data_IF_087427933759
#
_entry.id   IF_087427933759
#
_cell.length_a   1.000
_cell.length_b   1.000
_cell.length_c   1.000
_cell.angle_alpha   90.00
_cell.angle_beta   90.00
_cell.angle_gamma   90.00
#
_symmetry.space_group_name_H-M   'P 1'
#
loop_
_entity.id
_entity.type
_entity.pdbx_description
1 polymer ?
#
# COMPACT_ATOMS: atom_id res chain seq x y z
N UNK A 1 1.24 2.05 21.29
CA UNK A 1 2.14 1.03 20.91
C UNK A 1 0.21 0.65 19.79
N UNK A 2 -0.15 0.92 18.67
CA UNK A 2 -1.16 0.92 17.67
C UNK A 2 -0.92 -0.52 17.26
N UNK A 3 -1.32 -2.05 18.15
CA UNK A 3 -1.19 -3.28 18.03
C UNK A 3 -2.09 -3.23 16.90
N UNK A 4 -1.46 -3.17 15.16
CA UNK A 4 -1.75 -3.91 13.95
C UNK A 4 -2.27 -5.64 14.73
N UNK A 5 -3.53 -5.75 13.72
CA UNK A 5 -4.25 -6.69 13.58
C UNK A 5 -3.14 -8.25 12.96
N UNK A 6 -3.60 -9.39 12.92
CA UNK A 6 -2.54 -10.28 12.05
C UNK A 6 -3.40 -10.02 10.31
N UNK A 7 -2.76 -9.84 9.52
CA UNK A 7 -3.20 -9.74 7.97
C UNK A 7 -4.28 -10.59 7.92
N UNK A 8 -4.66 -11.74 7.97
CA UNK A 8 -5.37 -12.43 7.95
C UNK A 8 -6.66 -11.78 8.67
N UNK A 9 -6.55 -11.41 9.83
CA UNK A 9 -7.29 -10.91 10.33
C UNK A 9 -7.90 -9.34 10.02
N UNK A 10 -7.32 -9.02 9.29
CA UNK A 10 -7.88 -7.33 8.96
C UNK A 10 -8.58 -7.74 7.81
N UNK A 11 -7.95 -8.42 6.61
CA UNK A 11 -8.18 -9.15 5.58
C UNK A 11 -9.64 -9.70 5.53
N UNK A 12 -10.04 -10.33 6.83
CA UNK A 12 -11.35 -10.66 7.09
C UNK A 12 -12.34 -10.03 7.21
N UNK A 13 -11.75 -9.04 8.15
CA UNK A 13 -12.71 -8.02 8.94
C UNK A 13 -12.94 -6.67 7.44
N UNK A 14 -12.02 -6.75 6.65
CA UNK A 14 -12.30 -5.60 5.26
C UNK A 14 -13.29 -6.63 4.64
N UNK A 15 -12.81 -8.14 4.19
CA UNK A 15 -14.39 -8.31 3.31
C UNK A 15 -15.79 -8.74 4.10
N UNK A 16 -15.31 -8.91 5.56
CA UNK A 16 -16.93 -8.96 5.94
C UNK A 16 -17.30 -7.68 6.63
N UNK A 17 -16.91 -6.53 6.39
CA UNK A 17 -17.32 -5.20 6.36
C UNK A 17 -17.80 -4.41 7.58
N UNK A 18 -16.43 -5.57 8.71
CA UNK A 18 -16.23 -4.82 9.89
C UNK A 18 -15.49 -3.52 10.38
N UNK A 19 -14.40 -3.25 9.24
CA UNK A 19 -13.78 -2.50 8.95
C UNK A 19 -13.67 -1.92 7.79
N UNK A 20 -13.09 -0.27 7.02
CA UNK A 20 -13.20 0.00 5.93
C UNK A 20 -12.23 -0.10 5.44
N UNK A 21 -11.31 -0.48 3.81
CA UNK A 21 -10.43 -0.33 3.69
C UNK A 21 -9.96 1.17 3.64
N UNK A 22 -10.64 1.95 3.87
CA UNK A 22 -9.84 3.71 3.83
C UNK A 22 -9.61 3.90 5.09
N UNK A 23 -10.14 3.14 6.29
CA UNK A 23 -9.39 3.46 7.51
C UNK A 23 -8.46 3.21 8.04
N UNK A 24 -7.79 1.81 7.03
CA UNK A 24 -6.47 0.94 6.92
C UNK A 24 -5.58 1.86 6.59
N UNK A 25 -5.78 2.27 5.26
CA UNK A 25 -4.78 3.46 4.73
C UNK A 25 -4.74 4.94 5.27
N UNK A 26 -5.82 5.03 5.80
CA UNK A 26 -5.42 6.58 7.07
C UNK A 26 -4.59 6.01 7.84
N UNK A 27 -4.84 5.43 8.66
CA UNK A 27 -4.00 4.66 9.64
C UNK A 27 -2.62 4.63 9.31
N UNK A 28 -2.00 3.98 8.21
CA UNK A 28 -1.45 3.35 8.06
C UNK A 28 -0.35 4.86 7.48
N UNK A 29 -0.81 5.74 6.53
CA UNK A 29 -0.21 6.76 6.33
C UNK A 29 -0.02 7.96 7.85
N UNK A 30 -1.25 7.75 8.51
CA UNK A 30 -0.92 8.49 9.73
C UNK A 30 0.56 7.64 10.38
N UNK A 31 0.48 6.37 10.58
CA UNK A 31 1.71 5.61 11.31
C UNK A 31 2.92 6.14 10.47
N UNK A 32 3.12 6.28 9.42
CA UNK A 32 4.33 6.98 8.79
C UNK A 32 4.58 8.39 8.91
N UNK A 33 3.50 9.37 8.99
CA UNK A 33 3.85 10.73 9.55
C UNK A 33 4.33 10.54 10.82
N UNK A 34 3.80 9.88 11.89
CA UNK A 34 3.88 9.91 13.07
C UNK A 34 5.36 9.22 13.63
N UNK A 35 6.11 8.52 12.63
CA UNK A 35 7.46 7.77 13.02
C UNK A 35 8.15 8.75 11.98
N UNK A 36 7.93 9.55 11.16
CA UNK A 36 8.84 10.06 10.39
C UNK A 36 10.63 10.30 10.52
N UNK A 37 10.86 10.09 11.73
CA UNK A 37 11.90 9.89 12.11
C UNK A 37 13.00 8.79 11.96
N UNK A 38 12.22 7.79 11.57
CA UNK A 38 12.81 6.48 11.28
C UNK A 38 13.47 6.66 9.71
N UNK A 39 12.89 7.54 8.82
CA UNK A 39 13.32 7.64 7.62
C UNK A 39 12.78 6.14 6.81
N UNK A 40 12.02 5.75 6.96
CA UNK A 40 11.54 3.88 6.40
C UNK A 40 10.92 4.23 4.61
N UNK A 41 10.89 5.31 4.88
CA UNK A 41 9.86 5.18 3.37
C UNK A 41 10.20 6.76 2.66
N UNK A 42 10.49 6.42 1.21
CA UNK A 42 11.13 7.40 0.70
C UNK A 42 9.95 8.23 -0.02
N UNK A 43 8.62 7.70 -0.68
CA UNK A 43 7.24 8.20 -0.60
C UNK A 43 6.40 7.56 -0.25
N UNK A 44 4.94 8.61 -0.26
CA UNK A 44 3.69 7.69 0.31
C UNK A 44 2.70 8.00 -1.72
N UNK A 45 1.95 6.69 -1.35
CA UNK A 45 1.26 6.96 -2.26
C UNK A 45 -0.27 7.60 -1.90
N UNK A 46 -0.22 8.40 -1.23
CA UNK A 46 -1.65 8.62 -0.44
C UNK A 46 -2.76 8.91 -1.46
N UNK A 47 -2.52 9.24 -2.44
CA UNK A 47 -3.88 9.54 -3.44
C UNK A 47 -4.28 8.48 -3.92
N UNK A 48 -3.35 7.33 -4.55
CA UNK A 48 -4.13 6.18 -5.35
C UNK A 48 -4.04 5.34 -4.38
N UNK A 49 -3.29 4.90 -3.00
CA UNK A 49 -4.54 4.67 -1.78
C UNK A 49 -5.70 4.58 -1.67
N UNK A 50 -5.84 6.04 -1.18
CA UNK A 50 -7.09 6.49 -1.02
C UNK A 50 -8.15 5.92 -1.71
N UNK A 51 -7.86 6.11 -3.35
CA UNK A 51 -9.00 5.61 -4.52
C UNK A 51 -9.15 4.39 -4.48
N UNK A 52 -8.18 3.88 -4.71
CA UNK A 52 -7.90 1.94 -4.39
C UNK A 52 -8.69 1.50 -3.05
N UNK A 53 -8.83 2.27 -1.76
CA UNK A 53 -9.65 1.99 -0.72
C UNK A 53 -11.10 1.97 -0.68
N UNK A 54 -11.30 3.27 -1.12
CA UNK A 54 -12.73 3.19 -1.32
C UNK A 54 -13.23 2.85 -2.56
N UNK A 55 -12.74 2.20 -3.87
CA UNK A 55 -12.84 0.97 -4.70
C UNK A 55 -13.37 -0.54 -3.98
N UNK A 56 -12.19 -1.13 -3.02
CA UNK A 56 -12.76 -1.60 -2.24
C UNK A 56 -13.71 -1.49 -1.50
N UNK A 57 -13.84 -0.76 -0.97
CA UNK A 57 -14.86 -0.53 0.40
C UNK A 57 -16.27 -0.56 -1.00
N UNK A 58 -16.05 -0.08 -1.62
CA UNK A 58 -17.47 -0.08 -3.10
C UNK A 58 -18.20 -1.52 -3.19
N UNK A 59 -17.44 -2.40 -3.50
CA UNK A 59 -16.93 -3.64 -3.86
C UNK A 59 -17.27 -4.22 -2.94
N UNK A 60 -17.27 -4.22 -1.33
CA UNK A 60 -17.75 -4.55 -0.36
C UNK A 60 -18.87 -4.71 -0.08
N UNK A 61 -19.49 -3.24 -0.13
CA UNK A 61 -20.93 -2.94 0.49
C UNK A 61 -21.45 -3.16 -0.16
N UNK A 62 -21.01 -3.75 -2.24
CA UNK A 62 -21.85 -4.40 -3.01
C UNK A 62 -21.88 -5.78 -3.11
N UNK A 63 -21.26 -6.72 -2.03
CA UNK A 63 -21.46 -8.01 -1.50
C UNK A 63 -20.75 -8.59 -2.58
N UNK A 64 -19.36 -8.44 -2.75
CA UNK A 64 -18.18 -8.70 -3.37
C UNK A 64 -17.26 -9.46 -2.88
N UNK A 65 -16.73 -10.32 -3.33
CA UNK A 65 -15.53 -10.83 -3.01
C UNK A 65 -14.19 -10.38 -3.45
N UNK A 66 -13.32 -9.50 -2.81
CA UNK A 66 -12.10 -8.46 -3.36
C UNK A 66 -10.76 -9.31 -3.19
N UNK A 67 -10.68 -10.61 -2.63
CA UNK A 67 -9.72 -11.28 -2.84
C UNK A 67 -9.19 -11.74 -1.43
N UNK A 68 -7.97 -12.81 -0.96
CA UNK A 68 -7.32 -13.13 0.39
C UNK A 68 -6.60 -11.93 0.73
N UNK A 69 -6.47 -10.82 0.20
CA UNK A 69 -5.76 -9.87 1.10
C UNK A 69 -6.55 -8.16 0.80
N UNK A 70 -7.85 -8.77 1.07
CA UNK A 70 -9.11 -7.07 0.94
C UNK A 70 -8.80 -6.10 1.75
N UNK A 71 -8.14 -4.94 1.28
CA UNK A 71 -7.91 -3.61 1.77
C UNK A 71 -6.78 -3.73 2.81
N UNK A 72 -6.07 -4.71 2.63
CA UNK A 72 -4.71 -4.44 3.72
C UNK A 72 -3.63 -3.74 3.09
N UNK A 73 -3.51 -3.07 3.87
CA UNK A 73 -2.01 -1.89 3.69
C UNK A 73 -0.69 -2.35 3.60
N UNK A 74 0.09 -2.09 2.21
CA UNK A 74 1.35 -2.52 2.36
C UNK A 74 2.20 -1.47 1.63
N UNK A 75 4.11 -1.76 1.95
CA UNK A 75 4.82 -0.60 1.72
C UNK A 75 5.79 -1.85 0.58
N UNK A 76 6.21 -0.81 -0.47
CA UNK A 76 6.51 -1.61 -1.20
C UNK A 76 7.99 -1.25 -1.24
N UNK A 77 9.36 -2.33 -1.29
CA UNK A 77 10.79 -1.92 -1.38
C UNK A 77 11.06 -1.01 -2.66
N UNK A 78 11.92 -0.17 -2.65
CA UNK A 78 11.51 0.97 -4.05
C UNK A 78 11.81 0.86 -5.30
N UNK A 79 13.08 -0.48 -4.65
CA UNK A 79 13.27 -1.26 -6.34
C UNK A 79 12.23 -2.16 -6.76
N UNK A 80 10.98 -1.81 -6.42
CA UNK A 80 9.69 -2.63 -6.89
C UNK A 80 8.78 -1.43 -7.31
N UNK A 81 8.80 -1.40 -9.19
CA UNK A 81 8.39 -0.44 -9.64
C UNK A 81 6.58 -0.90 -9.63
N UNK A 82 6.00 0.41 -8.97
CA UNK A 82 4.42 0.55 -9.03
C UNK A 82 4.33 1.88 -9.28
N UNK A 83 3.07 1.69 -10.13
CA UNK A 83 2.47 2.82 -10.49
C UNK A 83 2.20 3.87 -9.79
N UNK A 84 1.93 5.42 -10.45
CA UNK A 84 2.03 6.64 -9.20
C UNK A 84 3.24 6.98 -8.03
N UNK A 85 3.96 6.15 -8.25
CA UNK A 85 5.64 6.76 -7.59
C UNK A 85 6.61 6.29 -8.75
N UNK A 86 7.57 7.64 -7.75
CA UNK A 86 9.00 7.12 -8.81
C UNK A 86 9.08 5.89 -7.71
N UNK A 87 10.14 5.48 -9.03
CA UNK A 87 10.65 4.26 -8.24
C UNK A 87 12.74 4.63 -8.49
N UNK A 88 13.29 4.98 -7.86
CA UNK A 88 14.67 5.45 -7.60
C UNK A 88 15.49 4.25 -7.01
N UNK A 89 15.32 3.04 -6.77
CA UNK A 89 16.14 2.21 -6.09
C UNK A 89 17.24 2.86 -4.91
N UNK A 90 16.53 4.12 -4.12
CA UNK A 90 17.36 4.14 -3.33
C UNK A 90 18.34 4.87 -3.59
N UNK A 91 18.49 5.59 -5.11
CA UNK A 91 19.27 6.45 -5.48
C UNK A 91 18.99 7.72 -6.29
N UNK A 92 19.74 9.00 -6.14
CA UNK A 92 19.62 9.62 -6.92
C UNK A 92 19.51 10.07 -8.36
N UNK A 93 20.04 8.81 -9.26
CA UNK A 93 20.44 8.22 -10.75
C UNK A 93 18.84 8.19 -11.16
N UNK A 94 18.33 7.99 -10.40
CA UNK A 94 16.55 7.52 -10.90
C UNK A 94 15.68 8.81 -10.62
N UNK A 95 16.22 9.67 -9.56
CA UNK A 95 15.28 10.59 -9.14
C UNK A 95 13.92 10.97 -10.55
N UNK A 96 12.93 10.75 -10.28
CA UNK A 96 12.00 11.10 -11.29
C UNK A 96 11.72 10.43 -12.11
N UNK A 97 12.04 8.76 -12.39
CA UNK A 97 12.03 7.42 -12.87
C UNK A 97 10.52 7.16 -12.94
N UNK A 98 9.33 7.50 -13.63
CA UNK A 98 8.26 6.95 -13.74
C UNK A 98 8.19 5.94 -14.47
N UNK A 99 7.59 4.55 -13.93
CA UNK A 99 7.44 3.74 -14.24
C UNK A 99 6.60 2.89 -15.00
N UNK A 100 6.86 2.87 -16.48
CA UNK A 100 5.94 2.03 -17.30
C UNK A 100 5.31 0.88 -17.49
N UNK A 101 5.49 0.48 -16.64
CA UNK A 101 4.83 -1.10 -15.61
C UNK A 101 4.75 -0.95 -14.58
N UNK A 102 4.33 -1.86 -13.86
CA UNK A 102 3.86 -2.47 -12.62
C UNK A 102 4.32 -3.85 -12.18
N UNK A 103 5.72 -3.82 -11.46
CA UNK A 103 5.99 -5.26 -10.93
C UNK A 103 5.33 -6.00 -10.98
N UNK A 104 5.33 -7.90 -11.43
CA UNK A 104 4.60 -8.67 -11.05
C UNK A 104 3.73 -8.76 -9.62
N UNK A 105 5.15 -8.62 -8.79
CA UNK A 105 4.31 -9.48 -7.34
C UNK A 105 3.50 -8.31 -6.74
N UNK A 106 3.89 -7.07 -7.49
CA UNK A 106 2.41 -5.54 -7.04
C UNK A 106 1.31 -6.08 -7.95
N UNK A 107 1.69 -6.35 -8.58
CA UNK A 107 0.17 -6.78 -9.33
C UNK A 107 -0.52 -8.11 -8.82
N UNK A 108 0.61 -8.98 -8.20
CA UNK A 108 -0.72 -10.37 -7.64
C UNK A 108 -1.45 -9.92 -6.40
N UNK A 109 -0.06 -9.15 -5.62
CA UNK A 109 -1.13 -8.06 -4.41
C UNK A 109 -2.31 -7.37 -4.61
N UNK A 110 -2.13 -6.39 -5.38
CA UNK A 110 -3.11 -5.80 -5.61
C UNK A 110 -4.39 -6.81 -6.30
N UNK A 111 -4.34 -7.30 -7.66
CA UNK A 111 -5.41 -8.51 -8.00
C UNK A 111 -5.70 -8.92 -6.75
N UNK A 112 -5.13 -9.59 -5.44
CA UNK A 112 -5.72 -10.00 -4.36
C UNK A 112 -6.38 -9.19 -2.99
N UNK A 113 -6.65 -7.63 -3.82
CA UNK A 113 -7.19 -6.82 -3.20
C UNK A 113 -6.12 -5.75 -1.93
N UNK A 114 -5.04 -6.17 -1.88
CA UNK A 114 -4.00 -5.09 -1.30
C UNK A 114 -3.97 -3.61 -1.76
N UNK A 115 -3.12 -2.81 -0.82
CA UNK A 115 -3.50 -1.85 -1.00
C UNK A 115 -1.78 -0.83 -0.98
N UNK A 116 -0.75 -0.50 -1.88
CA UNK A 116 0.58 -0.22 -1.64
C UNK A 116 0.23 1.39 -1.40
N UNK A 117 0.75 1.32 0.14
CA UNK A 117 0.52 2.97 0.84
C UNK A 117 1.60 3.87 0.42
N UNK A 118 3.11 3.27 0.58
CA UNK A 118 4.04 3.85 0.26
C UNK A 118 5.55 2.99 -0.53
N UNK A 119 6.95 3.92 -0.67
CA UNK A 119 7.78 3.25 -1.27
C UNK A 119 8.91 3.30 -0.05
N UNK A 120 9.18 2.07 0.73
CA UNK A 120 10.56 1.98 1.50
C UNK A 120 11.80 2.50 1.05
N UNK A 121 12.43 2.79 2.34
CA UNK A 121 13.52 3.21 2.05
C UNK A 121 14.67 2.06 1.86
N UNK A 122 15.92 2.24 1.63
CA UNK A 122 16.91 1.02 1.08
C UNK A 122 18.53 1.73 0.80
N UNK A 123 19.73 1.19 0.77
CA UNK A 123 20.36 1.07 0.14
C UNK A 123 20.38 1.05 -1.02
N UNK A 124 21.28 1.83 -1.90
CA UNK A 124 21.01 2.27 -3.32
C UNK A 124 21.26 0.63 -4.15
N UNK A 125 20.64 1.13 -4.91
CA UNK A 125 20.76 -0.89 -5.98
C UNK A 125 20.47 -1.98 -5.54
N UNK A 126 19.95 -1.80 -4.08
CA UNK A 126 19.65 -3.61 -3.44
C UNK A 126 20.35 -3.66 -2.18
#
# INVERSE_FOLDING_TARGET
MSQWKAVAELAKDVQAGRTRAIDLVEQSLQAIEDHAEYQAVIATLAERARKRAAHIDKQIAGGKTVGRLAGVPFIAKDNLLVYGADATAGSAILRGFDPPYQATVINRLEAEGAICVAKANQDAFG
#
